data_IF_110781629559
#
_entry.id   IF_110781629559
#
_cell.length_a   1.000
_cell.length_b   1.000
_cell.length_c   1.000
_cell.angle_alpha   90.00
_cell.angle_beta   90.00
_cell.angle_gamma   90.00
#
_symmetry.space_group_name_H-M   'P 1'
#
loop_
_entity.id
_entity.type
_entity.pdbx_description
1 polymer ?
#
# COMPACT_ATOMS: atom_id res chain seq x y z
N UNK A 1 35.51 -6.87 -26.44
CA UNK A 1 34.81 -5.53 -25.43
C UNK A 1 33.49 -6.07 -25.34
N UNK A 2 32.58 -6.62 -26.04
CA UNK A 2 31.17 -7.15 -25.62
C UNK A 2 30.54 -7.68 -24.65
N UNK A 3 31.37 -8.85 -24.67
CA UNK A 3 31.26 -9.81 -23.41
C UNK A 3 30.82 -9.20 -22.33
N UNK A 4 32.04 -8.18 -21.25
CA UNK A 4 31.90 -7.35 -20.32
C UNK A 4 30.88 -6.38 -20.55
N UNK A 5 29.99 -5.62 -21.51
CA UNK A 5 29.07 -4.95 -21.60
C UNK A 5 27.62 -5.72 -21.09
N UNK A 6 27.88 -7.25 -21.52
CA UNK A 6 26.41 -7.65 -21.50
C UNK A 6 25.97 -8.42 -20.29
N UNK A 7 27.44 -8.57 -19.73
CA UNK A 7 27.12 -9.09 -17.99
C UNK A 7 27.33 -8.05 -17.37
N UNK A 8 27.37 -7.33 -17.77
CA UNK A 8 26.83 -5.52 -16.80
C UNK A 8 25.41 -5.42 -16.75
N UNK A 9 24.93 -5.29 -18.04
CA UNK A 9 23.54 -4.95 -18.45
C UNK A 9 22.78 -6.30 -18.07
N UNK A 10 22.94 -7.32 -17.94
CA UNK A 10 22.24 -8.83 -17.32
C UNK A 10 22.27 -8.36 -16.05
N UNK A 11 23.39 -7.94 -15.31
CA UNK A 11 23.52 -8.21 -13.81
C UNK A 11 22.67 -6.81 -13.33
N UNK A 12 22.43 -6.02 -14.04
CA UNK A 12 21.56 -4.64 -13.68
C UNK A 12 20.38 -5.14 -13.69
N UNK A 13 19.87 -5.30 -15.11
CA UNK A 13 18.42 -5.85 -14.83
C UNK A 13 17.83 -7.14 -14.03
N UNK A 14 18.81 -7.83 -13.61
CA UNK A 14 18.25 -8.92 -12.60
C UNK A 14 18.39 -8.22 -11.10
N UNK A 15 19.03 -7.11 -10.85
CA UNK A 15 18.86 -6.62 -9.85
C UNK A 15 17.73 -5.33 -9.43
N UNK A 16 17.41 -4.92 -10.45
CA UNK A 16 16.11 -4.31 -10.57
C UNK A 16 14.42 -5.22 -10.42
N UNK A 17 14.93 -6.39 -10.95
CA UNK A 17 13.39 -7.58 -10.43
C UNK A 17 13.78 -7.68 -9.23
N UNK A 18 14.55 -8.30 -8.43
CA UNK A 18 14.94 -8.46 -7.07
C UNK A 18 14.49 -7.03 -6.33
N UNK A 19 14.53 -6.07 -6.58
CA UNK A 19 13.79 -4.86 -5.90
C UNK A 19 12.87 -4.81 -6.36
N UNK A 20 12.41 -4.75 -7.53
CA UNK A 20 10.74 -4.72 -7.47
C UNK A 20 9.69 -5.69 -6.88
N UNK A 21 10.81 -7.10 -6.92
CA UNK A 21 9.93 -7.75 -6.01
C UNK A 21 9.62 -7.61 -4.68
N UNK A 22 10.76 -7.34 -3.90
CA UNK A 22 11.21 -7.14 -2.34
C UNK A 22 10.03 -5.83 -2.56
N UNK A 23 9.76 -4.74 -3.49
CA UNK A 23 8.70 -3.92 -2.99
C UNK A 23 7.11 -3.94 -2.96
N UNK A 24 7.00 -4.85 -4.32
CA UNK A 24 5.79 -5.98 -4.45
C UNK A 24 5.20 -6.75 -3.28
N UNK A 25 6.67 -7.07 -2.65
CA UNK A 25 6.10 -7.83 -1.33
C UNK A 25 5.97 -6.77 0.13
N UNK A 26 6.90 -5.96 0.16
CA UNK A 26 6.48 -4.51 1.26
C UNK A 26 5.06 -3.95 0.81
N UNK A 27 4.92 -3.94 -0.32
CA UNK A 27 3.25 -3.22 -0.77
C UNK A 27 2.11 -4.04 -0.59
N UNK A 28 1.98 -5.27 -0.71
CA UNK A 28 1.03 -6.30 -0.40
C UNK A 28 1.21 -6.31 1.57
N UNK A 29 2.08 -6.57 1.58
CA UNK A 29 1.97 -6.62 3.48
C UNK A 29 1.84 -5.25 4.34
N UNK A 30 2.06 -4.14 3.85
CA UNK A 30 1.13 -2.79 4.44
C UNK A 30 0.09 -2.83 3.85
N UNK A 31 -0.48 -2.72 2.72
CA UNK A 31 -1.84 -3.49 2.57
C UNK A 31 -2.32 -3.62 3.05
N UNK A 32 -2.19 -5.21 3.64
CA UNK A 32 -2.75 -6.76 4.11
C UNK A 32 -2.68 -5.83 5.75
N UNK A 33 -2.19 -4.85 6.06
CA UNK A 33 -1.75 -4.69 7.44
C UNK A 33 -3.11 -3.20 7.34
N UNK A 34 -3.04 -2.31 6.46
CA UNK A 34 -4.17 -1.21 6.66
C UNK A 34 -5.41 -1.78 6.79
N UNK A 35 -5.88 -2.48 5.53
CA UNK A 35 -7.11 -3.72 5.45
C UNK A 35 -7.05 -4.05 6.76
N UNK A 36 -6.26 -4.81 7.36
CA UNK A 36 -6.77 -5.25 9.09
C UNK A 36 -7.08 -4.33 10.02
N UNK A 37 -6.59 -3.45 10.19
CA UNK A 37 -6.87 -1.84 11.09
C UNK A 37 -8.34 -1.45 10.25
N UNK A 38 -8.25 -1.00 9.56
CA UNK A 38 -9.55 -0.36 8.69
C UNK A 38 -10.76 -1.10 9.08
N UNK A 39 -10.52 -2.63 8.98
CA UNK A 39 -11.63 -4.16 9.55
C UNK A 39 -12.17 -4.00 10.96
N UNK A 40 -11.05 -3.64 11.96
CA UNK A 40 -11.11 -3.70 13.22
C UNK A 40 -11.51 -2.61 13.92
N UNK A 41 -10.88 -0.93 13.18
CA UNK A 41 -12.14 0.14 13.39
C UNK A 41 -13.18 0.31 12.74
N UNK A 42 -13.94 -0.62 11.95
CA UNK A 42 -15.42 -0.83 11.20
C UNK A 42 -15.84 -1.77 12.69
N UNK A 43 -15.06 -2.71 13.22
CA UNK A 43 -15.61 -3.81 14.50
C UNK A 43 -15.95 -2.25 15.24
N UNK A 44 -14.76 -1.49 16.00
CA UNK A 44 -14.83 -0.44 17.14
C UNK A 44 -15.99 0.77 16.73
N UNK A 45 -16.30 0.63 15.81
CA UNK A 45 -17.31 2.15 15.54
C UNK A 45 -18.37 1.47 15.76
N UNK A 46 -18.67 0.08 15.12
CA UNK A 46 -20.19 -0.37 15.04
C UNK A 46 -20.41 -0.57 17.14
N UNK A 47 -19.64 -1.23 17.39
CA UNK A 47 -19.86 -1.75 19.07
C UNK A 47 -19.74 -0.58 20.06
N UNK A 48 -19.45 0.73 19.34
CA UNK A 48 -19.80 1.77 20.48
C UNK A 48 -20.92 2.59 20.12
N UNK A 49 -21.08 3.12 21.07
CA UNK A 49 -22.94 3.74 20.98
C UNK A 49 -22.15 5.58 20.47
N UNK A 50 -23.13 6.31 20.27
CA UNK A 50 -23.18 7.53 19.02
C UNK A 50 -22.17 8.08 20.44
N UNK A 51 -21.91 9.31 20.44
CA UNK A 51 -20.83 10.44 20.65
C UNK A 51 -21.95 11.07 21.54
N UNK A 52 -21.43 11.52 22.44
CA UNK A 52 -22.67 12.31 23.66
C UNK A 52 -21.95 13.48 23.32
N UNK A 53 -23.04 14.97 23.43
CA UNK A 53 -22.69 16.56 23.23
C UNK A 53 -21.47 16.59 23.69
N UNK A 54 -21.40 16.38 25.21
CA UNK A 54 -20.56 17.01 26.12
C UNK A 54 -19.44 15.94 26.21
N UNK A 55 -19.60 14.77 25.25
CA UNK A 55 -18.42 13.77 25.67
C UNK A 55 -17.23 13.91 24.51
N UNK A 56 -16.49 12.84 25.18
CA UNK A 56 -15.38 12.90 24.08
C UNK A 56 -15.83 12.26 22.43
N UNK A 57 -15.28 12.83 21.76
CA UNK A 57 -16.14 12.60 20.28
C UNK A 57 -15.42 10.82 19.75
N UNK A 58 -15.69 10.10 20.61
CA UNK A 58 -14.41 8.97 20.04
C UNK A 58 -15.19 7.88 19.08
N UNK A 59 -16.45 7.82 19.07
CA UNK A 59 -16.90 6.99 17.94
C UNK A 59 -16.43 8.05 16.38
N UNK A 60 -16.75 9.58 16.66
CA UNK A 60 -16.43 10.14 15.35
C UNK A 60 -14.89 9.74 14.88
N UNK A 61 -13.79 9.88 15.66
CA UNK A 61 -12.14 9.95 15.37
C UNK A 61 -12.08 8.65 15.38
N UNK A 62 -12.99 7.40 15.51
CA UNK A 62 -12.33 6.61 15.11
C UNK A 62 -13.14 5.82 13.62
N UNK A 63 -14.02 6.85 12.87
CA UNK A 63 -14.87 6.50 11.68
C UNK A 63 -13.76 7.33 10.49
N UNK A 64 -13.23 8.33 11.27
CA UNK A 64 -12.03 9.00 10.68
C UNK A 64 -10.99 8.56 10.49
N UNK A 65 -10.60 7.67 11.47
CA UNK A 65 -9.52 6.80 11.69
C UNK A 65 -9.44 5.60 10.63
N UNK A 66 -11.00 5.06 10.30
CA UNK A 66 -11.16 4.13 9.83
C UNK A 66 -11.08 4.46 7.96
N UNK A 67 -11.36 5.83 7.50
CA UNK A 67 -11.50 6.33 6.55
C UNK A 67 -10.24 6.43 5.67
N UNK A 68 -9.59 6.73 6.90
CA UNK A 68 -8.08 6.87 6.57
C UNK A 68 -7.22 5.70 6.22
N UNK A 69 -7.65 4.53 6.77
CA UNK A 69 -7.35 3.51 6.77
C UNK A 69 -7.48 3.12 5.25
N UNK A 70 -8.68 3.35 4.73
CA UNK A 70 -9.25 2.57 3.71
C UNK A 70 -8.37 3.34 2.58
N UNK A 71 -8.34 4.70 2.47
CA UNK A 71 -7.57 5.09 1.62
C UNK A 71 -5.78 5.09 1.51
N UNK A 72 -5.70 4.90 2.67
CA UNK A 72 -4.37 4.51 2.73
C UNK A 72 -4.05 2.64 2.02
N UNK A 73 -4.99 1.73 2.64
CA UNK A 73 -5.10 0.49 1.72
C UNK A 73 -5.47 0.54 0.43
N UNK A 74 -6.40 1.48 -0.51
CA UNK A 74 -6.97 1.46 -1.17
C UNK A 74 -5.29 2.14 -2.76
N UNK A 75 -4.58 3.07 -1.71
CA UNK A 75 -3.24 4.15 -2.41
C UNK A 75 -2.27 3.28 -1.97
N UNK A 76 -2.15 2.34 -1.80
CA UNK A 76 -1.02 1.11 -1.52
C UNK A 76 -1.20 -0.09 -2.66
N UNK A 77 -2.14 -0.35 -2.82
CA UNK A 77 -2.80 -1.15 -3.59
C UNK A 77 -2.44 -0.54 -5.40
N UNK A 78 -3.14 0.79 -5.22
CA UNK A 78 -3.00 1.76 -6.86
C UNK A 78 -1.77 1.73 -7.26
N UNK A 79 -0.66 1.85 -5.93
CA UNK A 79 0.71 2.00 -6.22
C UNK A 79 1.65 0.82 -7.05
N UNK A 80 0.99 -0.50 -6.38
CA UNK A 80 1.21 -1.60 -7.01
C UNK A 80 1.12 -1.55 -8.36
N UNK A 81 -0.48 -1.33 -8.64
CA UNK A 81 -0.66 -1.08 -10.41
C UNK A 81 0.03 -0.26 -10.83
N UNK A 82 0.15 0.75 -10.84
CA UNK A 82 0.96 1.51 -11.27
C UNK A 82 2.18 1.69 -11.38
N UNK A 83 2.79 1.34 -10.63
CA UNK A 83 4.35 0.20 -10.67
C UNK A 83 4.34 -0.71 -12.10
N UNK A 84 3.37 -1.42 -11.86
CA UNK A 84 3.65 -2.97 -12.82
C UNK A 84 3.31 -1.98 -14.16
N UNK A 85 2.24 -1.29 -14.29
CA UNK A 85 1.84 -0.51 -15.62
C UNK A 85 2.73 0.56 -16.40
N UNK A 86 3.46 1.19 -15.31
CA UNK A 86 4.68 1.99 -15.69
C UNK A 86 5.62 1.89 -16.64
N UNK A 87 6.20 0.42 -16.98
CA UNK A 87 7.23 -0.26 -17.91
C UNK A 87 6.37 -0.48 -19.03
N UNK A 88 5.45 -0.17 -19.52
CA UNK A 88 4.71 -0.38 -20.67
C UNK A 88 4.44 0.62 -21.18
N UNK A 89 4.40 2.37 -20.72
CA UNK A 89 4.57 3.24 -21.18
C UNK A 89 5.70 4.35 -21.66
N UNK A 90 7.34 3.61 -21.27
CA UNK A 90 8.66 4.05 -21.68
C UNK A 90 9.07 3.58 -23.42
N UNK A 91 8.49 2.85 -23.76
CA UNK A 91 8.97 2.56 -24.93
C UNK A 91 8.17 3.10 -26.38
N UNK A 92 7.88 4.03 -25.93
CA UNK A 92 7.29 5.05 -27.22
C UNK A 92 8.25 6.30 -27.54
#
# INVERSE_FOLDING_TARGET
MEVRIMATANSIATLDDVILKRLDKLLIEKSCAAWKLHNMLAFMVEALPEDEPNGLPTRCALVELRQDMDELATSLQGLVHHARHAQEAGDE
#
